data_IF_345411707389
#
_entry.id   IF_345411707389
#
_cell.length_a   1.000
_cell.length_b   1.000
_cell.length_c   1.000
_cell.angle_alpha   90.00
_cell.angle_beta   90.00
_cell.angle_gamma   90.00
#
_symmetry.space_group_name_H-M   'P 1'
#
loop_
_entity.id
_entity.type
_entity.pdbx_description
1 polymer ?
#
# COMPACT_ATOMS: atom_id res chain seq x y z
N UNK A 1 20.36 -20.54 47.90
CA UNK A 1 20.28 -20.93 46.32
C UNK A 1 19.42 -20.52 45.79
N UNK A 2 20.14 -19.16 44.91
CA UNK A 2 19.47 -18.28 43.99
C UNK A 2 19.44 -18.69 42.72
N UNK A 3 18.06 -19.09 43.20
CA UNK A 3 17.54 -19.79 41.29
C UNK A 3 17.70 -18.68 40.60
N UNK A 4 18.50 -18.89 39.34
CA UNK A 4 18.29 -17.75 38.72
C UNK A 4 17.88 -18.01 37.57
N UNK A 5 16.04 -17.62 37.81
CA UNK A 5 15.13 -17.43 36.76
C UNK A 5 15.83 -17.40 35.11
N UNK A 6 16.31 -17.91 35.04
CA UNK A 6 16.46 -18.50 33.47
C UNK A 6 15.29 -17.76 32.97
N UNK A 7 15.09 -16.24 32.75
CA UNK A 7 13.95 -15.49 31.48
C UNK A 7 14.66 -16.08 30.00
N UNK A 8 14.60 -17.19 29.14
CA UNK A 8 14.80 -17.68 28.40
C UNK A 8 14.09 -16.44 27.79
N UNK A 9 15.06 -15.45 26.32
CA UNK A 9 14.46 -14.46 25.65
C UNK A 9 13.70 -15.07 25.09
N UNK A 10 12.17 -14.50 25.75
CA UNK A 10 11.27 -15.48 24.66
C UNK A 10 11.11 -14.17 23.35
N UNK A 11 11.69 -14.92 22.30
CA UNK A 11 11.27 -14.63 21.00
C UNK A 11 10.11 -14.07 20.96
N UNK A 12 9.64 -12.61 20.25
CA UNK A 12 8.44 -12.71 20.22
C UNK A 12 7.76 -13.48 19.40
N UNK A 13 6.59 -13.64 19.40
CA UNK A 13 5.59 -14.73 18.58
C UNK A 13 5.22 -13.84 17.54
N UNK A 14 6.04 -14.00 16.03
CA UNK A 14 5.19 -13.16 15.45
C UNK A 14 4.69 -14.51 14.02
N UNK A 15 3.44 -13.57 13.66
CA UNK A 15 2.19 -14.51 13.20
C UNK A 15 2.26 -13.93 11.45
N UNK A 16 2.20 -14.28 10.42
CA UNK A 16 2.14 -13.55 8.96
C UNK A 16 0.94 -14.53 8.66
N UNK A 17 -0.36 -13.55 8.42
CA UNK A 17 -1.76 -13.85 7.86
C UNK A 17 -1.81 -13.54 6.45
N UNK A 18 -1.55 -14.51 5.70
CA UNK A 18 -2.23 -13.88 4.01
C UNK A 18 -3.29 -14.36 3.93
N UNK A 19 -4.28 -13.28 3.65
CA UNK A 19 -6.09 -12.81 3.16
C UNK A 19 -6.69 -12.89 1.76
N UNK A 20 -7.26 -14.05 1.48
CA UNK A 20 -7.34 -14.17 0.09
C UNK A 20 -6.34 -14.42 -0.98
N UNK A 21 -6.64 -14.97 -2.37
CA UNK A 21 -5.49 -15.27 -3.25
C UNK A 21 -4.26 -14.92 -3.40
N UNK A 22 -4.30 -13.25 -3.68
CA UNK A 22 -3.04 -12.12 -3.41
C UNK A 22 -2.17 -12.61 -1.96
N UNK A 23 -2.48 -12.64 -0.61
CA UNK A 23 -2.23 -12.71 0.52
C UNK A 23 -1.95 -14.42 0.41
N UNK A 24 -2.30 -15.39 -0.12
CA UNK A 24 -1.62 -16.70 0.06
C UNK A 24 -0.66 -16.98 -0.83
N UNK A 25 -0.53 -16.04 -2.12
CA UNK A 25 0.97 -15.91 -2.73
C UNK A 25 1.98 -15.46 -2.58
N UNK A 26 1.73 -14.57 -1.73
CA UNK A 26 2.75 -13.95 -0.94
C UNK A 26 2.85 -14.44 -0.09
N UNK A 27 2.65 -15.50 0.72
CA UNK A 27 2.98 -15.96 2.05
C UNK A 27 3.27 -17.60 1.94
N UNK A 28 2.91 -17.71 0.40
CA UNK A 28 3.42 -18.72 -0.15
C UNK A 28 5.02 -18.70 -0.77
N UNK A 29 5.12 -17.53 -1.11
CA UNK A 29 6.46 -17.27 -1.27
C UNK A 29 7.37 -16.55 -0.40
N UNK A 30 6.96 -16.22 0.64
CA UNK A 30 8.02 -16.23 2.12
C UNK A 30 7.98 -17.84 2.91
N UNK A 31 7.62 -18.50 2.31
CA UNK A 31 7.66 -19.78 2.79
C UNK A 31 8.69 -20.67 1.83
N UNK A 32 8.58 -20.43 0.83
CA UNK A 32 9.75 -20.76 -0.45
C UNK A 32 10.90 -20.16 -0.17
N UNK A 33 11.01 -18.93 0.52
CA UNK A 33 12.29 -17.86 0.53
C UNK A 33 12.81 -18.28 1.98
N UNK A 34 12.09 -19.01 2.73
CA UNK A 34 12.51 -19.40 4.01
C UNK A 34 13.13 -18.37 4.74
N UNK A 35 11.71 -17.61 4.98
CA UNK A 35 11.58 -16.57 6.20
C UNK A 35 11.60 -16.96 7.35
N UNK A 36 12.63 -17.21 7.93
CA UNK A 36 12.46 -17.69 9.54
C UNK A 36 11.45 -16.96 10.69
N UNK A 37 11.38 -17.71 11.58
CA UNK A 37 10.97 -17.27 12.91
C UNK A 37 9.60 -16.61 13.34
N UNK A 38 8.49 -16.75 12.41
CA UNK A 38 7.18 -16.48 11.72
C UNK A 38 6.47 -17.84 11.95
N UNK A 39 4.93 -17.77 12.14
CA UNK A 39 3.88 -18.61 12.16
C UNK A 39 3.29 -18.48 11.05
N UNK A 40 3.05 -18.84 9.54
CA UNK A 40 2.48 -18.75 8.33
C UNK A 40 1.00 -19.17 8.91
N UNK A 41 0.05 -18.40 8.03
CA UNK A 41 -1.20 -18.24 8.15
C UNK A 41 -2.04 -18.12 7.09
N UNK A 42 -2.29 -19.33 6.46
CA UNK A 42 -3.68 -18.72 4.97
C UNK A 42 -5.04 -18.85 5.33
N UNK A 43 -5.57 -17.48 4.65
CA UNK A 43 -7.32 -17.90 5.54
C UNK A 43 -7.57 -17.21 3.88
N UNK A 44 -8.31 -18.28 3.60
CA UNK A 44 -9.31 -17.58 2.22
C UNK A 44 -10.69 -18.40 2.14
N UNK A 45 -11.58 -18.01 0.86
CA UNK A 45 -12.98 -18.56 0.90
C UNK A 45 -12.68 -19.34 0.09
N UNK A 46 -11.87 -19.38 -0.99
CA UNK A 46 -11.49 -20.34 -1.56
C UNK A 46 -10.67 -21.40 -1.32
N UNK A 47 -11.78 -22.41 -1.39
CA UNK A 47 -11.39 -24.22 -0.63
C UNK A 47 -10.00 -24.57 -1.67
N UNK A 48 -9.99 -24.25 -2.91
CA UNK A 48 -9.11 -24.90 -4.02
C UNK A 48 -7.74 -23.60 -3.79
N UNK A 49 -8.08 -22.86 -3.86
CA UNK A 49 -6.70 -22.14 -3.44
C UNK A 49 -6.05 -22.28 -2.04
N UNK A 50 -6.27 -22.71 -0.82
CA UNK A 50 -6.04 -23.25 0.18
C UNK A 50 -5.23 -24.41 -0.10
N UNK A 51 -6.19 -25.35 -0.18
CA UNK A 51 -5.35 -26.58 -0.82
C UNK A 51 -4.18 -27.08 -1.42
N UNK A 52 -3.40 -25.62 -2.32
CA UNK A 52 -2.27 -25.13 -3.02
C UNK A 52 -1.14 -24.18 -1.61
N UNK A 53 -1.64 -23.63 -0.42
CA UNK A 53 -1.07 -23.49 0.24
C UNK A 53 -0.53 -23.92 0.68
N UNK A 54 0.77 -23.35 1.04
CA UNK A 54 1.98 -24.29 1.64
C UNK A 54 2.15 -23.98 3.28
N UNK A 55 1.46 -22.99 4.00
CA UNK A 55 0.82 -22.53 4.97
C UNK A 55 0.76 -23.58 6.26
N UNK A 56 1.24 -24.02 7.26
CA UNK A 56 0.89 -24.73 8.38
C UNK A 56 -0.35 -24.71 8.45
N UNK A 57 -0.69 -23.65 9.01
CA UNK A 57 -2.15 -23.20 8.89
C UNK A 57 -2.87 -22.86 8.14
N UNK A 58 -4.04 -23.34 7.42
CA UNK A 58 -5.08 -23.09 6.75
C UNK A 58 -6.35 -22.97 7.16
N UNK A 59 -6.71 -21.77 6.87
CA UNK A 59 -8.53 -21.78 7.31
C UNK A 59 -9.37 -21.39 6.02
N UNK A 60 -9.95 -21.90 5.89
CA UNK A 60 -11.43 -21.24 5.13
C UNK A 60 -12.43 -20.75 6.03
N UNK A 61 -12.61 -19.84 5.35
CA UNK A 61 -13.36 -18.62 5.84
C UNK A 61 -15.19 -18.82 5.25
N UNK A 62 -16.25 -18.33 5.75
CA UNK A 62 -17.69 -18.25 5.06
C UNK A 62 -17.36 -19.53 4.31
N UNK A 63 -17.60 -20.66 4.74
CA UNK A 63 -18.18 -22.23 4.12
C UNK A 63 -19.41 -22.14 3.86
N UNK A 64 -20.34 -21.49 5.36
CA UNK A 64 -21.96 -21.52 4.30
C UNK A 64 -22.33 -20.80 3.71
N UNK A 65 -21.55 -19.23 3.81
CA UNK A 65 -21.35 -18.06 2.42
C UNK A 65 -21.56 -18.49 0.79
N UNK A 66 -20.01 -19.16 0.96
CA UNK A 66 -19.83 -19.21 -0.37
C UNK A 66 -18.99 -20.81 -0.70
N UNK A 67 -19.89 -21.56 0.01
CA UNK A 67 -19.58 -22.91 -0.34
C UNK A 67 -17.84 -23.61 -0.38
N UNK A 68 -17.28 -22.60 -0.31
CA UNK A 68 -15.77 -23.05 -0.77
C UNK A 68 -15.34 -22.06 -2.29
N UNK A 69 -16.14 -21.56 -3.02
CA UNK A 69 -16.10 -20.67 -3.90
C UNK A 69 -15.90 -19.63 -4.17
N UNK A 70 -15.24 -18.91 -2.75
CA UNK A 70 -14.61 -17.87 -3.46
C UNK A 70 -15.93 -16.68 -2.72
N UNK A 71 -15.14 -15.54 -2.61
CA UNK A 71 -15.85 -14.29 -2.75
C UNK A 71 -16.20 -13.61 -4.15
N UNK A 72 -16.40 -14.01 -5.04
CA UNK A 72 -16.50 -13.67 -6.35
C UNK A 72 -16.67 -12.04 -6.94
N UNK A 73 -15.61 -11.40 -6.40
CA UNK A 73 -14.97 -10.10 -6.44
C UNK A 73 -15.55 -9.21 -5.73
N UNK A 74 -16.80 -9.72 -4.26
CA UNK A 74 -16.92 -8.96 -3.96
C UNK A 74 -16.74 -8.92 -2.42
N UNK A 75 -16.03 -7.76 -2.10
CA UNK A 75 -15.61 -7.28 -0.73
C UNK A 75 -16.52 -7.76 0.67
N UNK A 76 -18.04 -7.25 0.33
CA UNK A 76 -19.31 -7.27 1.41
C UNK A 76 -18.99 -9.01 1.54
N UNK A 77 -19.13 -10.10 0.72
CA UNK A 77 -18.97 -11.71 1.11
C UNK A 77 -17.86 -11.59 1.68
N UNK A 78 -16.72 -11.02 1.39
CA UNK A 78 -15.34 -11.69 2.31
C UNK A 78 -15.37 -10.94 3.81
N UNK A 79 -16.23 -9.76 3.82
CA UNK A 79 -16.07 -9.57 5.14
C UNK A 79 -17.29 -9.76 6.14
N UNK A 80 -18.44 -10.58 5.44
CA UNK A 80 -19.52 -11.16 6.06
C UNK A 80 -18.70 -13.04 6.53
N UNK A 81 -17.97 -13.30 5.69
CA UNK A 81 -17.21 -14.67 5.68
C UNK A 81 -16.08 -14.79 6.63
N UNK A 82 -15.36 -13.40 7.20
CA UNK A 82 -14.45 -13.53 7.91
C UNK A 82 -15.38 -13.31 9.47
N UNK A 83 -16.34 -12.49 9.28
CA UNK A 83 -17.45 -12.51 10.32
C UNK A 83 -18.00 -13.39 11.22
N UNK A 84 -18.31 -14.74 10.18
CA UNK A 84 -19.06 -15.63 10.40
C UNK A 84 -17.51 -16.46 11.48
N UNK A 85 -16.20 -16.27 10.99
CA UNK A 85 -15.25 -17.64 11.26
C UNK A 85 -14.61 -16.64 12.26
N UNK A 86 -14.75 -15.47 12.96
CA UNK A 86 -14.33 -14.70 14.19
C UNK A 86 -13.14 -15.32 15.15
N UNK A 87 -14.21 -16.47 15.81
CA UNK A 87 -13.77 -17.44 16.51
C UNK A 87 -12.67 -18.23 15.96
N UNK A 88 -12.86 -18.81 15.03
CA UNK A 88 -11.37 -19.26 14.31
C UNK A 88 -10.00 -18.53 13.68
N UNK A 89 -10.33 -17.51 13.65
CA UNK A 89 -9.58 -16.30 13.21
C UNK A 89 -9.12 -15.27 14.82
N UNK A 90 -9.42 -15.41 15.93
CA UNK A 90 -9.12 -15.60 17.35
C UNK A 90 -8.11 -16.57 17.89
N UNK A 91 -8.74 -17.94 17.34
CA UNK A 91 -8.04 -19.09 18.13
C UNK A 91 -6.61 -19.22 17.34
N UNK A 92 -6.74 -18.84 15.74
CA UNK A 92 -5.24 -19.24 15.38
C UNK A 92 -4.36 -17.62 15.59
N UNK A 93 -4.78 -16.84 16.04
CA UNK A 93 -4.25 -15.32 16.15
C UNK A 93 -3.41 -15.17 18.05
N UNK A 94 -4.09 -16.26 18.46
CA UNK A 94 -3.79 -16.33 20.38
C UNK A 94 -2.30 -16.33 20.16
N UNK A 95 -1.81 -15.30 21.53
CA UNK A 95 -0.47 -15.67 21.93
C UNK A 95 0.60 -15.08 20.81
N UNK A 96 0.19 -14.74 19.90
CA UNK A 96 0.68 -13.58 19.02
C UNK A 96 1.66 -12.10 19.61
N UNK A 97 2.32 -11.86 19.53
CA UNK A 97 2.93 -10.33 19.86
C UNK A 97 3.06 -9.60 18.88
N UNK A 98 3.30 -10.15 17.66
CA UNK A 98 3.05 -9.39 15.99
C UNK A 98 2.42 -10.06 15.32
N UNK A 99 1.44 -9.12 14.65
CA UNK A 99 0.82 -9.97 13.57
C UNK A 99 0.87 -8.87 12.24
N UNK A 100 1.75 -10.03 10.87
CA UNK A 100 1.62 -9.24 9.75
C UNK A 100 0.13 -9.29 9.00
N UNK A 101 -1.22 -9.04 8.91
CA UNK A 101 -1.68 -9.18 7.59
C UNK A 101 -1.62 -8.56 6.13
N UNK A 102 -1.23 -9.69 5.15
CA UNK A 102 -0.94 -9.45 4.06
C UNK A 102 -2.15 -9.87 3.06
N UNK A 103 -2.00 -8.80 1.75
CA UNK A 103 -2.98 -9.02 0.74
C UNK A 103 -3.60 -8.15 -0.26
N UNK A 104 -3.77 -8.59 -1.30
CA UNK A 104 -3.90 -7.87 -2.44
C UNK A 104 -5.24 -7.31 -2.80
N UNK A 105 -5.55 -6.25 -2.50
CA UNK A 105 -6.64 -5.40 -2.71
C UNK A 105 -7.12 -5.47 -3.53
N UNK A 106 -8.58 -4.87 -3.89
CA UNK A 106 -9.45 -4.51 -4.88
C UNK A 106 -9.98 -6.21 -5.72
N UNK A 107 -9.54 -7.12 -4.83
CA UNK A 107 -10.32 -8.50 -4.74
C UNK A 107 -12.02 -8.53 -3.73
N UNK A 108 -12.32 -9.27 -4.04
CA UNK A 108 -13.33 -10.32 -2.51
C UNK A 108 -13.18 -10.31 -1.32
N UNK A 109 -11.91 -11.05 -1.06
CA UNK A 109 -11.48 -12.06 -0.02
C UNK A 109 -10.70 -10.87 0.76
N UNK A 110 -9.67 -10.72 0.13
CA UNK A 110 -8.51 -9.97 0.93
C UNK A 110 -8.99 -8.15 1.37
N UNK A 111 -10.23 -7.45 0.65
CA UNK A 111 -10.55 -6.59 0.28
C UNK A 111 -11.24 -6.41 1.53
N UNK A 112 -12.17 -7.46 1.94
CA UNK A 112 -13.33 -7.64 3.12
C UNK A 112 -12.70 -8.05 4.21
N UNK A 113 -12.22 -9.06 4.41
CA UNK A 113 -11.69 -9.77 5.17
C UNK A 113 -10.60 -9.31 5.85
N UNK A 114 -9.23 -8.77 5.40
CA UNK A 114 -8.06 -8.09 6.01
C UNK A 114 -8.87 -7.51 6.94
N UNK A 115 -9.33 -6.30 6.84
CA UNK A 115 -9.93 -5.63 7.98
C UNK A 115 -10.59 -6.35 9.08
N UNK A 116 -11.15 -6.92 9.38
CA UNK A 116 -11.45 -8.08 10.16
C UNK A 116 -10.74 -8.96 10.88
N UNK A 117 -9.75 -9.23 9.99
CA UNK A 117 -8.44 -10.20 10.73
C UNK A 117 -7.46 -9.05 11.58
N UNK A 118 -7.11 -7.94 10.87
CA UNK A 118 -6.33 -7.02 11.69
C UNK A 118 -7.12 -6.61 13.05
N UNK A 119 -8.75 -6.72 12.77
CA UNK A 119 -9.15 -5.84 14.55
C UNK A 119 -9.19 -6.88 15.15
N UNK A 120 -9.49 -8.28 14.57
CA UNK A 120 -9.60 -9.46 15.81
C UNK A 120 -7.57 -9.19 16.47
N UNK A 121 -6.52 -9.35 15.25
CA UNK A 121 -4.96 -8.63 16.01
C UNK A 121 -5.10 -8.06 17.20
N UNK A 122 -5.67 -6.92 17.19
CA UNK A 122 -5.66 -5.62 17.87
C UNK A 122 -6.60 -5.67 18.67
N UNK A 123 -7.79 -6.21 18.62
CA UNK A 123 -8.73 -6.65 19.94
C UNK A 123 -7.92 -7.67 20.86
N UNK A 124 -6.84 -8.58 20.28
CA UNK A 124 -6.24 -9.50 21.19
C UNK A 124 -4.69 -8.65 21.46
N UNK A 125 -4.29 -7.41 21.72
CA UNK A 125 -3.26 -7.18 21.88
C UNK A 125 -1.78 -7.11 21.19
N UNK A 126 -1.89 -7.59 19.99
CA UNK A 126 -0.96 -8.21 18.94
C UNK A 126 -0.43 -6.49 17.97
N UNK A 127 0.91 -5.89 17.91
CA UNK A 127 1.24 -5.15 16.59
C UNK A 127 0.98 -5.70 16.13
N UNK A 128 -0.51 -4.67 14.77
CA UNK A 128 -0.71 -5.24 14.04
C UNK A 128 -0.51 -4.21 12.96
N UNK A 129 0.02 -5.09 11.76
CA UNK A 129 0.95 -4.62 10.73
C UNK A 129 0.49 -4.86 9.40
N UNK A 130 -0.70 -4.28 8.66
CA UNK A 130 -0.74 -4.55 7.35
C UNK A 130 0.21 -4.31 6.08
N UNK A 131 0.16 -4.96 5.53
CA UNK A 131 1.23 -4.83 4.14
C UNK A 131 0.33 -5.64 2.90
N UNK A 132 -0.28 -4.24 2.59
CA UNK A 132 -1.11 -4.58 0.96
C UNK A 132 -0.65 -4.63 -0.42
N UNK A 133 -1.04 -4.58 -1.47
CA UNK A 133 -0.77 -4.12 -2.89
C UNK A 133 -2.14 -3.24 -3.14
N UNK A 134 -2.17 -2.58 -3.85
CA UNK A 134 -3.33 -1.67 -4.84
C UNK A 134 -2.72 -2.38 -5.89
N UNK A 135 -3.88 -2.86 -6.92
CA UNK A 135 -4.22 -3.36 -7.69
C UNK A 135 -3.38 -2.54 -8.95
N UNK A 136 -3.01 -3.47 -10.12
CA UNK A 136 -2.60 -2.53 -11.80
C UNK A 136 -3.48 -1.47 -11.85
N UNK A 137 -3.10 -0.50 -12.62
CA UNK A 137 -3.79 0.63 -13.71
C UNK A 137 -5.09 -0.47 -14.41
N UNK A 138 -4.60 -1.47 -15.07
CA UNK A 138 -5.03 -2.58 -16.22
C UNK A 138 -5.99 -3.54 -15.43
N UNK A 139 -6.18 -3.84 -14.24
CA UNK A 139 -6.91 -4.27 -13.74
C UNK A 139 -8.34 -3.68 -14.01
N UNK A 140 -8.39 -3.06 -14.12
CA UNK A 140 -9.48 -1.50 -14.03
C UNK A 140 -10.08 -1.48 -13.16
N UNK A 141 -11.12 0.46 -12.86
CA UNK A 141 -11.12 1.27 -12.41
C UNK A 141 -12.24 0.22 -11.06
N UNK A 142 -13.01 -0.81 -11.43
CA UNK A 142 -13.72 -1.20 -10.52
C UNK A 142 -12.87 -1.95 -9.01
N UNK A 143 -11.55 -2.96 -9.54
CA UNK A 143 -10.78 -3.41 -8.40
C UNK A 143 -9.79 -1.91 -7.81
N UNK A 144 -9.50 -0.80 -8.51
CA UNK A 144 -9.19 -0.13 -8.06
C UNK A 144 -10.11 1.33 -6.71
N UNK A 145 -11.62 0.94 -7.29
CA UNK A 145 -12.26 1.68 -6.18
C UNK A 145 -12.38 0.92 -4.83
N UNK A 146 -13.00 -0.45 -5.09
CA UNK A 146 -12.95 -1.53 -4.25
C UNK A 146 -11.27 -1.47 -3.16
N UNK A 147 -10.45 -1.55 -4.05
CA UNK A 147 -9.07 -1.40 -3.34
C UNK A 147 -9.29 -0.07 -2.27
N UNK A 148 -9.24 0.91 -2.65
CA UNK A 148 -9.07 2.03 -2.06
C UNK A 148 -10.24 2.35 -0.86
N UNK A 149 -11.72 1.82 -1.11
CA UNK A 149 -11.82 1.84 0.04
C UNK A 149 -11.88 0.49 1.16
N UNK A 150 -11.40 -0.87 1.06
CA UNK A 150 -10.72 -1.37 1.74
C UNK A 150 -9.73 -1.19 2.30
N UNK A 151 -8.88 -0.46 1.97
CA UNK A 151 -7.43 0.52 2.34
C UNK A 151 -8.01 1.40 3.67
N UNK A 152 -8.47 2.23 2.90
CA UNK A 152 -9.37 3.10 4.04
C UNK A 152 -10.10 2.49 5.40
N UNK A 153 -10.93 1.36 5.21
CA UNK A 153 -11.07 0.34 6.38
C UNK A 153 -9.91 -0.38 7.10
N UNK A 154 -9.41 -0.76 6.12
CA UNK A 154 -7.88 -1.60 6.71
C UNK A 154 -7.23 -0.68 7.77
N UNK A 155 -7.08 0.52 7.38
CA UNK A 155 -6.33 2.19 8.24
C UNK A 155 -6.80 1.74 9.49
N UNK A 156 -8.03 1.83 9.97
CA UNK A 156 -8.89 1.85 11.27
C UNK A 156 -8.63 0.55 12.20
N UNK A 157 -8.12 0.13 11.29
CA UNK A 157 -8.10 -1.67 12.37
C UNK A 157 -6.49 -1.69 12.25
N UNK A 158 -5.72 -1.63 12.32
CA UNK A 158 -4.29 -1.96 11.90
C UNK A 158 -3.42 -0.67 12.98
N UNK A 159 -2.54 -0.76 13.02
CA UNK A 159 -1.47 0.05 14.46
C UNK A 159 -0.64 1.01 12.92
N UNK A 160 0.20 0.11 11.36
CA UNK A 160 0.93 0.01 10.48
C UNK A 160 0.40 0.02 9.78
N UNK A 161 -0.30 0.78 8.46
CA UNK A 161 -0.57 0.12 6.97
C UNK A 161 0.77 0.56 5.88
N UNK A 162 1.55 -0.62 5.42
CA UNK A 162 2.11 -0.52 4.47
C UNK A 162 1.55 -0.81 3.50
N UNK A 163 1.44 0.13 2.07
CA UNK A 163 0.75 0.51 1.09
C UNK A 163 1.34 0.31 -0.19
N UNK A 164 1.76 -1.03 -0.94
CA UNK A 164 2.40 -1.48 -1.95
C UNK A 164 1.44 -1.02 -3.87
N UNK A 165 2.25 0.12 -3.75
CA UNK A 165 1.30 0.38 -5.10
C UNK A 165 2.12 -0.49 -6.55
N UNK A 166 0.73 -1.40 -7.13
CA UNK A 166 1.33 -2.35 -7.77
C UNK A 166 2.17 -1.51 -9.25
N UNK A 167 1.20 -0.54 -9.78
CA UNK A 167 1.91 0.10 -10.90
C UNK A 167 3.23 0.48 -10.71
N UNK A 168 4.18 0.80 -9.53
CA UNK A 168 5.52 1.24 -8.94
C UNK A 168 6.39 0.07 -9.83
N UNK A 169 5.57 -1.18 -9.52
CA UNK A 169 6.03 -2.23 -10.04
C UNK A 169 6.86 -2.47 -11.64
N UNK A 170 5.80 -1.44 -12.48
CA UNK A 170 6.22 -1.55 -13.62
C UNK A 170 7.40 -0.86 -14.05
N UNK A 171 7.69 0.37 -13.38
CA UNK A 171 8.54 1.14 -13.30
C UNK A 171 9.94 0.14 -13.16
N UNK A 172 10.24 -0.96 -12.18
CA UNK A 172 11.30 -1.62 -12.26
C UNK A 172 11.39 -2.78 -12.68
N UNK A 173 10.49 -3.05 -13.55
CA UNK A 173 10.23 -4.68 -14.49
C UNK A 173 11.05 -3.68 -15.74
N UNK A 174 11.17 -4.80 -16.82
CA UNK A 174 11.62 -4.76 -18.23
C UNK A 174 10.57 -4.58 -19.17
N UNK A 175 9.65 -4.08 -20.11
CA UNK A 175 8.64 -3.52 -20.70
C UNK A 175 8.24 -5.20 -21.29
N UNK A 176 9.30 -6.03 -21.32
CA UNK A 176 8.69 -7.58 -21.92
C UNK A 176 9.11 -8.55 -20.85
N UNK A 177 8.97 -8.11 -19.52
CA UNK A 177 8.60 -8.58 -18.50
C UNK A 177 6.77 -9.84 -18.78
N UNK A 178 6.72 -10.73 -18.57
CA UNK A 178 5.64 -11.59 -18.88
C UNK A 178 4.81 -10.99 -17.18
N UNK A 179 3.07 -11.26 -17.30
CA UNK A 179 2.35 -11.40 -16.53
C UNK A 179 2.58 -11.70 -14.99
N UNK A 180 3.06 -13.22 -15.33
CA UNK A 180 2.91 -13.71 -14.34
C UNK A 180 4.24 -13.43 -13.47
N UNK A 181 5.32 -13.08 -13.95
CA UNK A 181 6.89 -12.74 -13.53
C UNK A 181 6.13 -10.68 -12.79
N UNK A 182 5.16 -10.06 -13.32
CA UNK A 182 5.15 -9.19 -12.77
C UNK A 182 4.03 -9.44 -11.21
N UNK A 183 3.20 -9.98 -11.22
CA UNK A 183 2.74 -10.33 -10.18
C UNK A 183 3.38 -11.35 -8.99
N UNK A 184 4.59 -11.76 -9.81
CA UNK A 184 5.80 -12.35 -8.63
C UNK A 184 6.79 -11.29 -8.04
N UNK A 185 6.68 -10.11 -8.83
CA UNK A 185 7.53 -8.86 -8.19
C UNK A 185 6.75 -8.52 -7.00
N UNK A 186 5.65 -8.68 -7.55
CA UNK A 186 4.16 -7.71 -6.19
C UNK A 186 4.50 -8.62 -4.98
N UNK A 187 4.59 -10.38 -5.13
CA UNK A 187 4.81 -11.59 -4.09
C UNK A 187 5.74 -10.64 -3.18
N UNK A 188 6.87 -10.42 -4.29
CA UNK A 188 8.04 -10.53 -3.77
C UNK A 188 8.69 -8.81 -2.54
N UNK A 189 7.58 -8.04 -3.45
CA UNK A 189 8.09 -6.85 -2.62
C UNK A 189 6.86 -7.05 -0.89
N UNK A 190 5.89 -7.76 -1.19
CA UNK A 190 4.96 -7.82 0.05
C UNK A 190 6.23 -9.09 0.79
N UNK A 191 7.12 -10.08 0.85
CA UNK A 191 7.78 -10.76 0.85
C UNK A 191 8.99 -9.61 2.02
N UNK A 192 9.50 -8.94 1.14
CA UNK A 192 10.20 -8.13 1.36
C UNK A 192 9.80 -7.11 2.87
N UNK A 193 8.87 -6.80 2.72
CA UNK A 193 8.16 -6.18 3.47
C UNK A 193 7.52 -6.61 5.21
N UNK A 194 7.60 -7.92 4.71
CA UNK A 194 7.66 -8.89 6.16
C UNK A 194 8.68 -8.96 6.41
N UNK A 195 9.74 -9.59 5.82
CA UNK A 195 10.68 -10.03 6.04
C UNK A 195 11.89 -9.15 6.48
N UNK A 196 11.95 -7.47 6.22
CA UNK A 196 12.71 -7.27 6.58
C UNK A 196 12.35 -6.14 8.27
N UNK A 197 11.09 -6.52 8.68
CA UNK A 197 10.97 -6.46 10.15
C UNK A 197 10.58 -7.49 10.68
N UNK A 198 10.93 -8.53 10.02
CA UNK A 198 10.88 -10.16 10.95
C UNK A 198 11.88 -10.82 11.28
N UNK A 199 12.95 -10.49 10.18
CA UNK A 199 14.16 -10.12 10.59
C UNK A 199 15.58 -9.49 11.84
N UNK A 200 14.81 -8.42 12.05
CA UNK A 200 15.38 -7.39 12.97
C UNK A 200 14.82 -7.87 14.00
N UNK A 201 13.72 -8.66 14.06
CA UNK A 201 13.41 -9.20 15.94
C UNK A 201 13.26 -10.74 15.94
N UNK A 202 13.53 -11.38 15.12
CA UNK A 202 13.57 -12.82 14.81
C UNK A 202 15.07 -13.61 14.49
N UNK A 203 15.59 -13.01 13.93
CA UNK A 203 16.95 -13.79 13.24
C UNK A 203 18.02 -12.55 14.23
N UNK A 204 19.00 -13.82 14.75
CA UNK A 204 19.99 -12.81 15.30
C UNK A 204 20.84 -12.13 14.43
N UNK A 205 21.12 -10.86 14.23
CA UNK A 205 21.88 -9.88 13.48
C UNK A 205 23.14 -9.65 14.49
N UNK A 206 24.04 -8.87 13.96
CA UNK A 206 25.15 -7.93 14.30
C UNK A 206 24.38 -7.06 15.32
N UNK A 207 23.48 -6.24 14.84
CA UNK A 207 22.85 -5.24 16.01
C UNK A 207 21.91 -5.51 15.95
N UNK A 208 21.37 -6.31 17.16
CA UNK A 208 19.16 -6.71 17.79
C UNK A 208 18.96 -5.29 17.85
N UNK A 209 18.02 -5.11 17.78
CA UNK A 209 16.90 -4.15 17.93
C UNK A 209 15.91 -5.29 19.14
N UNK A 210 15.42 -4.69 19.85
CA UNK A 210 14.23 -5.37 20.63
C UNK A 210 12.83 -4.88 20.34
N UNK A 211 11.93 -5.89 20.60
CA UNK A 211 10.55 -5.62 20.27
C UNK A 211 9.75 -4.73 20.45
N UNK A 212 10.29 -4.27 21.48
CA UNK A 212 9.96 -2.47 22.26
C UNK A 212 10.44 -1.35 21.51
N UNK A 213 11.39 -1.25 20.75
CA UNK A 213 11.74 -0.94 19.75
C UNK A 213 11.05 -0.74 18.37
N UNK A 214 10.95 -1.62 18.12
CA UNK A 214 9.97 -1.80 16.63
C UNK A 214 8.48 -1.56 17.14
N UNK A 215 7.94 -1.59 18.39
CA UNK A 215 6.75 -1.45 19.08
C UNK A 215 6.75 0.11 18.73
N UNK A 216 7.49 0.86 19.30
CA UNK A 216 7.69 2.50 20.05
C UNK A 216 7.36 3.29 18.64
N UNK A 217 7.80 2.60 17.33
CA UNK A 217 8.05 3.27 15.71
C UNK A 217 6.38 2.51 15.45
N UNK A 218 6.40 1.97 15.19
CA UNK A 218 5.17 1.33 14.48
C UNK A 218 3.73 0.89 15.31
N UNK A 219 3.26 1.53 16.55
CA UNK A 219 2.14 1.71 16.82
C UNK A 219 1.41 2.74 16.90
N UNK A 220 0.29 2.34 16.53
CA UNK A 220 -0.57 3.63 15.76
C UNK A 220 0.02 4.68 15.12
N UNK A 221 0.51 4.55 14.24
CA UNK A 221 1.29 5.52 13.10
C UNK A 221 0.24 5.64 11.77
N UNK A 222 -0.34 4.64 11.34
CA UNK A 222 -1.22 4.83 10.51
C UNK A 222 -0.44 4.14 9.23
N UNK A 223 -0.05 5.44 8.40
CA UNK A 223 0.56 5.33 6.79
C UNK A 223 1.97 4.96 7.12
N UNK A 224 2.43 3.68 6.18
CA UNK A 224 4.01 3.52 6.09
C UNK A 224 4.13 3.35 4.78
N UNK A 225 5.47 3.72 4.34
CA UNK A 225 5.86 3.88 3.04
C UNK A 225 7.41 2.98 3.18
N UNK A 226 7.83 2.13 2.45
CA UNK A 226 8.72 1.05 2.41
C UNK A 226 9.61 1.38 1.28
N UNK A 227 11.15 1.78 1.32
CA UNK A 227 12.20 1.77 0.46
C UNK A 227 13.14 0.53 0.52
N UNK A 228 13.07 -0.20 -0.83
CA UNK A 228 14.43 -1.25 -0.60
C UNK A 228 15.26 -0.77 -1.72
N UNK A 229 16.77 -0.87 -1.76
CA UNK A 229 17.68 -0.79 -2.32
C UNK A 229 19.10 -1.84 -1.95
N UNK A 230 19.60 -2.38 -3.05
CA UNK A 230 20.60 -3.14 -3.34
C UNK A 230 21.71 -2.40 -3.41
N UNK A 231 23.07 -3.03 -3.07
CA UNK A 231 24.01 -2.58 -3.38
C UNK A 231 25.98 -3.92 -3.70
N UNK A 232 26.50 -3.57 -4.40
CA UNK A 232 27.52 -4.29 -5.06
C UNK A 232 28.78 -3.47 -5.40
N UNK A 233 29.87 -4.24 -4.84
CA UNK A 233 31.41 -3.31 -4.91
C UNK A 233 32.00 -2.13 -3.48
N UNK A 234 32.53 -1.44 -4.43
CA UNK A 234 33.48 -0.99 -2.70
C UNK A 234 32.41 0.35 -2.26
N UNK A 235 31.35 0.68 -2.80
CA UNK A 235 30.20 1.85 -2.37
C UNK A 235 28.79 1.22 -1.69
N UNK A 236 28.96 -0.21 -2.05
CA UNK A 236 27.96 -0.68 -1.88
C UNK A 236 26.69 -0.79 -0.92
N UNK A 237 27.21 -0.29 0.59
CA UNK A 237 26.10 -0.19 1.00
C UNK A 237 25.82 2.06 1.14
N UNK A 238 26.35 2.99 0.63
CA UNK A 238 25.99 4.00 0.11
C UNK A 238 24.83 3.71 -1.10
N UNK A 239 25.09 3.09 -1.97
CA UNK A 239 24.58 3.08 -3.35
C UNK A 239 23.29 2.35 -2.81
N UNK A 240 23.00 1.06 -2.04
CA UNK A 240 22.07 0.69 -1.29
C UNK A 240 21.36 1.25 -0.56
N UNK A 241 21.49 2.00 0.33
CA UNK A 241 20.71 3.30 0.94
C UNK A 241 20.69 4.32 0.19
N UNK A 242 21.10 5.13 -0.92
CA UNK A 242 20.65 5.73 -2.04
C UNK A 242 19.12 5.14 -3.08
N UNK A 243 19.22 3.89 -3.19
CA UNK A 243 18.61 2.98 -3.77
C UNK A 243 16.99 3.21 -3.04
N UNK A 244 17.49 2.91 -1.26
CA UNK A 244 16.37 2.76 -0.62
C UNK A 244 15.37 4.01 0.05
N UNK A 245 16.18 5.19 -0.29
CA UNK A 245 15.28 6.41 0.19
C UNK A 245 14.97 6.79 -1.59
N UNK A 246 15.04 6.48 -3.01
CA UNK A 246 15.16 6.64 -3.84
C UNK A 246 14.15 5.94 -4.37
N UNK A 247 13.52 5.18 -3.83
CA UNK A 247 12.84 3.59 -4.19
C UNK A 247 11.12 4.02 -4.79
N UNK A 248 10.75 3.79 -6.05
CA UNK A 248 9.78 4.01 -6.34
C UNK A 248 8.59 3.74 -5.59
N UNK A 249 8.83 2.36 -4.87
CA UNK A 249 7.57 1.92 -3.62
C UNK A 249 7.46 3.21 -2.70
N UNK A 250 8.47 4.51 -2.75
CA UNK A 250 8.08 5.12 -2.03
C UNK A 250 7.09 6.73 -2.67
N UNK A 251 5.67 6.08 -2.58
CA UNK A 251 4.83 7.46 -3.13
C UNK A 251 5.28 8.57 -2.81
N UNK A 252 6.06 8.95 -1.43
CA UNK A 252 5.85 10.10 -1.04
C UNK A 252 7.44 10.17 -0.75
N UNK A 253 8.10 11.37 -0.59
CA UNK A 253 9.73 11.08 0.25
C UNK A 253 9.28 10.79 1.53
N UNK A 254 10.81 10.69 2.12
CA UNK A 254 11.09 9.97 3.50
C UNK A 254 11.07 11.14 4.53
N UNK A 255 11.25 12.47 3.53
CA UNK A 255 11.31 13.44 4.61
C UNK A 255 9.42 13.68 4.94
N UNK A 256 9.79 14.06 6.35
CA UNK A 256 8.43 14.38 7.36
C UNK A 256 7.96 13.02 8.06
N UNK A 257 8.85 11.87 7.54
CA UNK A 257 8.50 10.81 8.60
C UNK A 257 9.18 10.98 10.15
N UNK A 258 7.92 10.64 11.09
CA UNK A 258 8.43 10.64 12.85
C UNK A 258 8.94 9.59 12.64
N UNK A 259 9.17 8.26 12.38
CA UNK A 259 10.29 7.60 12.47
C UNK A 259 10.13 6.68 11.46
N UNK A 260 11.57 5.96 12.22
CA UNK A 260 12.23 4.89 10.68
C UNK A 260 12.93 3.62 10.70
N UNK A 261 12.86 2.80 10.21
CA UNK A 261 13.40 1.86 10.74
C UNK A 261 13.93 1.31 9.48
N UNK A 262 15.45 1.08 9.65
CA UNK A 262 16.92 0.74 9.02
C UNK A 262 16.86 -0.63 9.17
N UNK A 263 16.61 -1.50 8.28
CA UNK A 263 17.12 -3.03 8.22
C UNK A 263 18.19 -2.93 7.27
N UNK A 264 19.55 -3.34 7.79
CA UNK A 264 20.81 -3.62 6.97
C UNK A 264 21.01 -5.44 6.30
N UNK A 265 20.82 -5.98 5.32
CA UNK A 265 21.38 -7.35 5.47
C UNK A 265 22.26 -7.46 4.25
N UNK A 266 23.50 -8.07 4.87
CA UNK A 266 24.55 -8.52 4.07
C UNK A 266 25.60 -9.42 4.55
N UNK A 267 26.61 -9.91 3.64
CA UNK A 267 27.19 -11.32 4.23
C UNK A 267 28.22 -11.02 5.25
N UNK A 268 28.52 -12.20 5.48
CA UNK A 268 29.80 -11.93 6.66
C UNK A 268 31.00 -10.72 6.71
N UNK A 269 31.18 -9.93 5.51
CA UNK A 269 32.06 -9.43 5.38
C UNK A 269 31.08 -7.76 5.64
N UNK A 270 30.35 -7.74 6.36
CA UNK A 270 29.22 -6.32 6.42
C UNK A 270 30.69 -5.73 7.24
N UNK A 271 30.87 -4.67 7.07
CA UNK A 271 32.16 -4.22 8.01
C UNK A 271 30.87 -2.39 8.80
N UNK A 272 31.26 -2.50 9.87
CA UNK A 272 30.61 -1.46 11.11
C UNK A 272 30.72 -0.28 10.06
N UNK A 273 32.01 0.32 9.27
CA UNK A 273 31.81 1.41 8.51
C UNK A 273 31.10 1.56 7.45
N UNK A 274 30.41 0.35 6.65
CA UNK A 274 29.70 0.92 5.51
C UNK A 274 27.82 0.61 6.44
N UNK A 275 27.95 0.04 7.43
CA UNK A 275 26.74 0.63 8.32
C UNK A 275 26.48 1.84 8.74
N UNK A 276 27.36 2.33 9.32
CA UNK A 276 27.27 3.94 9.81
C UNK A 276 26.95 4.82 8.26
N UNK A 277 27.84 4.42 7.29
CA UNK A 277 27.55 4.93 5.84
C UNK A 277 25.89 4.96 5.37
N UNK A 278 25.54 3.56 5.54
CA UNK A 278 23.88 3.65 5.13
C UNK A 278 23.35 4.46 6.24
N UNK A 279 23.32 4.24 7.89
CA UNK A 279 22.29 5.33 8.46
C UNK A 279 22.84 6.88 8.11
N UNK A 280 24.00 7.19 7.78
CA UNK A 280 24.30 8.45 8.03
C UNK A 280 23.33 9.06 6.58
N UNK A 281 23.17 8.43 5.17
CA UNK A 281 22.70 9.20 4.53
C UNK A 281 21.06 8.68 4.93
N UNK A 282 20.22 7.80 5.05
CA UNK A 282 18.40 7.63 5.59
C UNK A 282 18.28 8.86 6.30
N UNK A 283 19.41 9.16 7.43
CA UNK A 283 19.25 10.62 8.58
C UNK A 283 19.19 11.47 7.73
N UNK A 284 20.37 11.63 7.19
CA UNK A 284 20.26 12.98 6.09
C UNK A 284 19.14 13.43 5.49
N UNK A 285 18.83 12.08 4.99
CA UNK A 285 17.62 12.67 4.01
C UNK A 285 16.12 12.63 4.88
N UNK A 286 15.91 12.30 6.10
CA UNK A 286 14.74 12.09 7.42
C UNK A 286 14.64 13.75 8.01
N UNK A 287 13.41 13.46 8.51
CA UNK A 287 13.28 14.74 9.79
C UNK A 287 14.97 14.91 10.79
N UNK A 288 15.43 15.66 11.03
CA UNK A 288 16.28 16.04 12.17
C UNK A 288 15.81 15.20 13.07
N UNK A 289 14.58 15.31 13.95
CA UNK A 289 14.05 14.99 14.77
C UNK A 289 13.42 13.45 15.20
N UNK A 290 13.45 13.02 13.37
CA UNK A 290 13.07 11.50 13.87
C UNK A 290 13.35 10.62 14.32
N UNK A 291 13.10 9.89 15.10
CA UNK A 291 13.20 8.47 15.56
C UNK A 291 13.76 7.30 14.89
N UNK A 292 14.94 7.22 14.88
CA UNK A 292 15.62 6.33 14.00
C UNK A 292 15.68 4.73 14.86
N UNK A 293 15.67 3.76 14.04
CA UNK A 293 16.46 2.54 14.70
C UNK A 293 16.84 2.06 13.69
N UNK A 294 17.88 1.30 13.42
CA UNK A 294 18.60 0.01 12.99
C UNK A 294 19.20 -1.07 13.26
N UNK A 295 18.82 -2.16 12.39
CA UNK A 295 19.20 -3.01 12.91
C UNK A 295 19.64 -4.15 11.77
N UNK A 296 21.32 -4.60 12.13
CA UNK A 296 22.24 -5.24 10.83
C UNK A 296 21.73 -6.68 11.08
N UNK A 297 21.70 -7.41 9.52
CA UNK A 297 21.34 -9.08 9.59
C UNK A 297 22.57 -9.93 8.80
N UNK A 298 23.21 -10.76 9.06
CA UNK A 298 24.06 -11.40 8.34
C UNK A 298 23.08 -12.54 7.49
N UNK A 299 23.15 -12.63 6.06
CA UNK A 299 22.90 -13.60 5.33
C UNK A 299 23.80 -14.04 4.65
N UNK A 300 24.97 -15.33 4.90
CA UNK A 300 25.47 -15.49 3.78
C UNK A 300 25.07 -15.48 2.35
N UNK A 301 24.16 -15.95 2.21
CA UNK A 301 23.58 -15.89 0.77
C UNK A 301 23.85 -14.97 0.29
N UNK A 302 23.90 -14.01 0.38
CA UNK A 302 24.46 -12.50 -0.27
C UNK A 302 25.82 -12.29 -0.49
N UNK A 303 26.70 -13.07 -0.04
CA UNK A 303 28.13 -12.72 -0.45
C UNK A 303 28.56 -10.96 -0.29
N UNK A 304 28.24 -10.52 -1.35
CA UNK A 304 29.56 -8.82 -1.35
C UNK A 304 28.02 -8.18 -1.70
N UNK A 305 26.85 -8.90 -1.64
CA UNK A 305 25.88 -7.63 -2.11
C UNK A 305 25.62 -7.38 -0.58
N UNK A 306 25.17 -5.94 -0.46
CA UNK A 306 24.16 -5.45 0.64
C UNK A 306 22.59 -5.11 0.09
N UNK A 307 21.72 -5.51 1.35
CA UNK A 307 20.21 -4.68 0.88
C UNK A 307 19.84 -4.04 1.82
N UNK A 308 19.24 -2.88 1.95
CA UNK A 308 18.97 -1.96 2.71
C UNK A 308 17.04 -1.56 2.36
N UNK A 309 17.02 -1.85 3.10
CA UNK A 309 15.28 -1.99 3.69
C UNK A 309 15.03 -0.88 4.47
N UNK A 310 14.16 0.15 4.15
CA UNK A 310 14.16 1.24 5.17
C UNK A 310 12.62 1.48 4.93
N UNK A 311 11.69 1.54 6.41
CA UNK A 311 10.26 1.45 6.56
C UNK A 311 10.31 2.75 6.80
N UNK A 312 9.49 4.18 6.70
CA UNK A 312 9.29 5.06 7.10
C UNK A 312 7.67 5.08 7.51
N UNK A 313 7.07 5.80 8.96
CA UNK A 313 6.11 6.27 9.58
C UNK A 313 5.82 7.34 10.22
N UNK A 314 4.82 7.62 10.39
CA UNK A 314 4.05 8.90 11.54
C UNK A 314 4.22 10.32 10.03
N UNK A 315 4.14 10.17 8.72
CA UNK A 315 3.62 10.68 8.15
C UNK A 315 2.58 11.70 8.62
N UNK A 316 2.59 12.93 8.68
CA UNK A 316 1.23 13.62 9.21
C UNK A 316 0.33 13.63 8.00
N UNK A 317 -0.71 12.94 7.98
CA UNK A 317 -1.99 12.68 7.22
C UNK A 317 -2.77 14.39 6.58
N UNK A 318 -2.13 15.28 7.53
CA UNK A 318 -2.46 17.29 7.03
C UNK A 318 -1.98 17.64 5.63
N UNK A 319 -1.39 16.82 5.44
CA UNK A 319 -0.39 17.10 3.66
C UNK A 319 -1.00 16.39 2.62
N UNK A 320 -1.98 15.19 2.52
CA UNK A 320 -2.70 14.94 1.74
C UNK A 320 -3.68 16.02 1.11
N UNK A 321 -4.59 16.39 2.06
CA UNK A 321 -6.01 17.22 1.99
C UNK A 321 -5.95 18.84 1.13
N UNK A 322 -4.59 19.05 0.88
CA UNK A 322 -4.94 20.19 0.01
C UNK A 322 -5.11 19.82 -1.40
N UNK A 323 -5.94 20.89 -2.13
CA UNK A 323 -6.24 20.54 -3.10
C UNK A 323 -5.25 21.27 -4.04
N UNK A 324 -5.12 20.75 -5.06
CA UNK A 324 -4.30 21.80 -6.17
C UNK A 324 -4.55 23.25 -5.82
N UNK A 325 -3.70 24.22 -5.62
CA UNK A 325 -3.45 25.47 -5.87
C UNK A 325 -3.90 25.74 -7.34
N UNK A 326 -4.63 26.46 -7.94
CA UNK A 326 -4.83 27.44 -9.04
C UNK A 326 -3.43 27.98 -9.51
N UNK A 327 -3.14 27.16 -10.26
CA UNK A 327 -1.87 28.17 -11.38
C UNK A 327 -2.30 29.04 -11.85
N UNK A 328 -2.24 30.42 -11.25
CA UNK A 328 -2.12 31.87 -11.86
C UNK A 328 -1.48 32.03 -12.68
N UNK A 329 -1.64 31.77 -13.65
CA UNK A 329 -1.15 32.28 -15.00
C UNK A 329 -0.88 33.98 -15.20
N UNK A 330 -0.01 34.57 -15.01
CA UNK A 330 0.65 36.46 -15.17
C UNK A 330 -0.22 36.57 -16.20
N UNK A 331 -1.00 37.54 -16.04
CA UNK A 331 -1.88 38.09 -17.45
C UNK A 331 -0.35 39.30 -17.74
N UNK A 332 -0.34 39.37 -18.76
CA UNK A 332 1.04 40.72 -19.38
C UNK A 332 0.08 42.04 -19.19
N UNK A 333 0.56 42.72 -18.42
CA UNK A 333 0.18 44.20 -18.61
C UNK A 333 0.15 44.87 -19.82
N UNK A 334 -0.34 45.48 -20.62
CA UNK A 334 -0.28 46.68 -21.40
C UNK A 334 -0.62 47.94 -21.14
N UNK A 335 -0.05 48.37 -21.09
CA UNK A 335 0.19 50.34 -20.46
C UNK A 335 -0.02 50.74 -21.99
N UNK A 336 -0.68 51.49 -21.73
CA UNK A 336 -1.93 52.43 -22.02
C UNK A 336 -1.70 54.05 -22.03
N UNK A 337 -0.90 54.63 -23.19
CA UNK A 337 -0.39 56.22 -22.49
C UNK A 337 -1.00 57.14 -22.69
N UNK A 338 -1.49 58.03 -21.75
CA UNK A 338 -2.55 59.68 -22.07
C UNK A 338 -2.02 60.37 -23.32
N UNK A 339 -3.00 60.94 -23.95
CA UNK A 339 -2.91 62.43 -24.28
C UNK A 339 -4.26 63.02 -24.03
N UNK A 340 -4.23 63.49 -23.45
CA UNK A 340 -5.71 64.91 -23.85
C UNK A 340 -5.41 66.36 -24.68
N UNK A 341 -6.48 67.61 -25.14
CA UNK A 341 -7.34 67.41 -24.38
C UNK A 341 -8.37 67.55 -25.83
N UNK A 342 -9.99 68.25 -25.60
CA UNK A 342 -9.79 69.85 -25.02
C UNK A 342 -11.84 70.11 -25.20
N UNK A 343 -12.59 70.73 -24.54
CA UNK A 343 -13.51 70.92 -24.14
C UNK A 343 -14.54 71.23 -24.79
N UNK A 344 -16.21 71.22 -24.00
CA UNK A 344 -17.33 72.07 -24.13
C UNK A 344 -17.90 72.40 -25.57
N UNK A 345 -19.71 72.47 -24.97
CA UNK A 345 -20.50 71.90 -24.33
C UNK A 345 -22.17 71.71 -24.81
N UNK A 346 -22.79 71.08 -24.01
CA UNK A 346 -24.08 71.28 -24.39
C UNK A 346 -25.38 70.83 -24.81
N UNK A 347 -26.42 69.72 -24.40
CA UNK A 347 -28.04 70.20 -25.21
C UNK A 347 -28.47 69.06 -25.70
N UNK A 348 -29.61 68.37 -25.50
CA UNK A 348 -30.42 67.46 -25.29
C UNK A 348 -30.85 66.96 -26.60
N UNK A 349 -31.40 65.60 -26.51
CA UNK A 349 -33.04 65.67 -25.93
C UNK A 349 -33.73 63.89 -26.09
N UNK A 350 -34.33 63.19 -25.30
CA UNK A 350 -35.29 62.58 -24.90
C UNK A 350 -35.27 61.57 -27.04
N UNK A 351 -35.62 60.42 -26.52
CA UNK A 351 -37.28 59.94 -26.43
C UNK A 351 -37.13 58.18 -26.36
N UNK A 352 -37.58 57.80 -24.59
CA UNK A 352 -38.05 56.35 -24.76
C UNK A 352 -38.68 55.34 -25.47
N UNK A 353 -38.69 53.86 -25.22
CA UNK A 353 -39.80 53.11 -25.50
C UNK A 353 -39.71 51.38 -25.04
N UNK A 354 -39.22 50.37 -24.26
CA UNK A 354 -40.31 50.62 -23.71
C UNK A 354 -41.17 49.24 -24.84
N UNK A 355 -41.57 47.94 -24.73
CA UNK A 355 -41.65 47.22 -23.63
C UNK A 355 -42.13 45.80 -23.44
N UNK A 356 -41.75 44.47 -23.08
CA UNK A 356 -42.87 43.29 -22.41
C UNK A 356 -43.12 42.33 -23.62
N UNK A 357 -41.98 40.71 -23.38
CA UNK A 357 -43.29 39.79 -22.64
C UNK A 357 -44.75 39.69 -23.23
N UNK A 358 -45.14 38.30 -23.48
CA UNK A 358 -45.40 37.61 -22.65
C UNK A 358 -45.75 36.13 -23.39
N UNK A 359 -45.59 35.24 -23.66
CA UNK A 359 -45.78 33.43 -23.15
C UNK A 359 -46.79 32.33 -24.01
N UNK A 360 -47.17 31.46 -24.13
CA UNK A 360 -46.41 30.36 -24.58
C UNK A 360 -47.64 29.40 -25.47
N UNK A 361 -47.30 28.11 -26.32
CA UNK A 361 -48.11 27.16 -26.96
C UNK A 361 -47.17 26.49 -26.92
N UNK A 362 -48.13 24.95 -26.88
CA UNK A 362 -47.74 23.74 -27.15
C UNK A 362 -48.30 23.30 -28.50
N UNK A 363 -47.72 21.83 -29.15
CA UNK A 363 -48.52 21.10 -30.00
C UNK A 363 -47.58 19.72 -29.93
N UNK A 364 -48.54 18.65 -29.20
CA UNK A 364 -48.28 17.42 -29.46
C UNK A 364 -48.95 16.76 -31.35
N UNK A 365 -48.06 15.66 -31.57
CA UNK A 365 -48.09 14.78 -32.71
C UNK A 365 -47.38 13.52 -32.12
N UNK A 366 -48.21 12.81 -31.94
CA UNK A 366 -47.69 11.05 -31.97
C UNK A 366 -48.10 10.81 -33.32
N UNK A 367 -46.72 9.91 -34.04
CA UNK A 367 -46.89 8.87 -35.41
C UNK A 367 -45.67 8.09 -34.40
N UNK A 368 -46.12 6.76 -34.70
CA UNK A 368 -45.92 5.46 -34.54
C UNK A 368 -43.84 5.40 -34.96
N UNK A 369 -43.15 5.06 -33.97
CA UNK A 369 -42.96 2.93 -33.48
C UNK A 369 -42.41 2.25 -34.82
N UNK A 370 -41.26 1.90 -34.66
CA UNK A 370 -40.35 0.84 -35.02
C UNK A 370 -38.98 1.27 -36.07
N UNK A 371 -38.01 1.81 -35.04
CA UNK A 371 -36.40 2.24 -35.73
C UNK A 371 -35.70 2.25 -35.27
N UNK A 372 -35.47 2.01 -33.80
CA UNK A 372 -34.35 2.15 -32.39
C UNK A 372 -33.69 0.08 -32.23
N UNK A 373 -33.40 -0.17 -33.20
CA UNK A 373 -32.09 -1.67 -32.93
C UNK A 373 -31.35 -1.44 -34.16
N UNK A 374 -30.50 -0.81 -34.64
CA UNK A 374 -29.27 -1.00 -35.26
C UNK A 374 -27.91 -0.29 -34.88
N UNK A 375 -27.24 -0.59 -34.48
CA UNK A 375 -26.02 -0.34 -34.27
C UNK A 375 -25.74 1.02 -35.55
N UNK A 376 -24.82 1.75 -35.27
CA UNK A 376 -24.11 2.88 -36.16
C UNK A 376 -22.98 2.28 -37.39
N UNK A 377 -22.53 1.00 -36.88
CA UNK A 377 -21.72 0.44 -38.05
C UNK A 377 -21.93 -0.49 -38.95
N UNK A 378 -23.04 -0.80 -38.65
CA UNK A 378 -24.01 -1.32 -40.02
C UNK A 378 -24.60 -1.00 -41.00
N UNK A 379 -24.79 0.60 -41.26
CA UNK A 379 -25.02 0.92 -42.36
C UNK A 379 -24.78 1.51 -43.37
N UNK A 380 -23.38 1.41 -43.51
CA UNK A 380 -22.42 1.48 -44.60
C UNK A 380 -21.66 -0.05 -45.64
N UNK A 381 -22.00 -1.02 -45.47
CA UNK A 381 -21.82 -1.59 -46.58
C UNK A 381 -22.77 -2.07 -47.85
N UNK A 382 -23.55 -1.17 -48.15
CA UNK A 382 -24.47 -1.28 -49.38
C UNK A 382 -24.17 -0.19 -50.11
N UNK A 383 -23.37 -0.06 -50.85
CA UNK A 383 -23.07 0.83 -51.94
C UNK A 383 -21.82 0.70 -52.33
N UNK A 384 -21.79 -0.24 -53.67
CA UNK A 384 -20.86 -0.34 -54.85
C UNK A 384 -21.22 0.74 -55.46
#
# INVERSE_FOLDING_TARGET
MLEFDTTQDQLANIKVIGVGGGGNNAVNRMIEHGVQGVDFIAVNTDAQALNLSKAETKMQIGGKLTRGLGAGANPEVGKKAAEESKEQIQEALRGADMVFVTAGMGGGTGTGAAPVVAQVAKELGALTVGVVTRPFTFEGRKRATQAASGIASFKENVDTLIVIPNDRLLEIVDKNTPMLEAFREADNVLRQGVQGISDLIATPGLINLDFADVKTIMSNRGSALMGIGSGNGENRAAEAAKKAISSPLLETSIDGAQGVIMNITGGANLSLYEVQEAADIVASASDPEVNMIFGSVINEGLKDDIVVTVIATGFDDSASTQPPKPIIRPTANHTQQQQQPVAQPSKQREVKREMKREEPVVHDRHTDSDDIDIPAFLRNRRRR
#
